data_IF_693265484447
#
_entry.id   IF_693265484447
#
_cell.length_a   1.000
_cell.length_b   1.000
_cell.length_c   1.000
_cell.angle_alpha   90.00
_cell.angle_beta   90.00
_cell.angle_gamma   90.00
#
_symmetry.space_group_name_H-M   'P 1'
#
loop_
_entity.id
_entity.type
_entity.pdbx_description
1 polymer ?
#
# COMPACT_ATOMS: atom_id res chain seq x y z
N UNK A 1 -30.17 -63.37 81.82
CA UNK A 1 -30.53 -62.62 80.43
C UNK A 1 -30.99 -61.19 81.05
N UNK A 2 -31.22 -60.17 80.11
CA UNK A 2 -30.13 -59.48 79.80
C UNK A 2 -29.83 -57.90 80.04
N UNK A 3 -28.09 -57.40 80.43
CA UNK A 3 -28.35 -56.02 80.69
C UNK A 3 -28.14 -55.49 79.59
N UNK A 4 -29.19 -53.91 79.54
CA UNK A 4 -29.07 -52.95 78.62
C UNK A 4 -28.17 -51.37 79.54
N UNK A 5 -26.73 -51.96 79.06
CA UNK A 5 -25.82 -50.37 78.94
C UNK A 5 -26.97 -49.41 78.52
N UNK A 6 -26.54 -48.40 79.27
CA UNK A 6 -27.53 -46.83 79.08
C UNK A 6 -25.64 -46.16 79.05
N UNK A 7 -25.33 -45.80 77.77
CA UNK A 7 -24.14 -45.16 77.43
C UNK A 7 -24.39 -43.82 77.68
N UNK A 8 -23.53 -43.29 78.91
CA UNK A 8 -23.23 -41.72 78.66
C UNK A 8 -22.95 -41.08 77.72
N UNK A 9 -23.57 -39.86 77.26
CA UNK A 9 -23.56 -39.29 76.17
C UNK A 9 -22.66 -37.94 77.18
N UNK A 10 -21.48 -38.18 76.12
CA UNK A 10 -20.14 -37.20 76.93
C UNK A 10 -20.50 -35.74 76.13
N UNK A 11 -20.90 -35.30 76.85
CA UNK A 11 -21.29 -33.70 76.49
C UNK A 11 -19.63 -33.30 76.33
N UNK A 12 -19.38 -32.75 74.65
CA UNK A 12 -18.42 -32.24 74.24
C UNK A 12 -18.38 -30.54 74.71
N UNK A 13 -16.88 -30.18 75.03
CA UNK A 13 -16.43 -29.54 75.62
C UNK A 13 -16.59 -28.20 74.34
N UNK A 14 -17.06 -26.83 74.75
CA UNK A 14 -17.18 -25.78 73.47
C UNK A 14 -15.89 -25.44 72.68
N UNK A 15 -14.74 -25.99 73.67
CA UNK A 15 -13.40 -26.01 72.90
C UNK A 15 -13.42 -27.24 71.53
N UNK A 16 -13.65 -28.70 71.79
CA UNK A 16 -13.80 -29.22 70.96
C UNK A 16 -14.74 -28.95 69.52
N UNK A 17 -16.30 -28.34 70.29
CA UNK A 17 -16.82 -27.97 69.21
C UNK A 17 -16.62 -27.08 68.24
N UNK A 18 -15.60 -26.00 68.58
CA UNK A 18 -15.12 -24.76 68.17
C UNK A 18 -13.59 -25.55 66.82
N UNK A 19 -13.07 -26.79 67.44
CA UNK A 19 -12.15 -27.27 66.83
C UNK A 19 -12.85 -27.73 65.72
N UNK A 20 -13.47 -28.72 65.87
CA UNK A 20 -14.78 -29.23 65.10
C UNK A 20 -15.18 -28.37 63.70
N UNK A 21 -15.78 -27.30 64.24
CA UNK A 21 -16.55 -26.30 63.10
C UNK A 21 -15.68 -25.31 62.45
N UNK A 22 -14.05 -25.35 63.04
CA UNK A 22 -12.58 -24.78 62.01
C UNK A 22 -12.52 -25.50 61.51
N UNK A 23 -11.97 -27.18 61.58
CA UNK A 23 -11.55 -27.94 60.63
C UNK A 23 -12.60 -28.01 59.84
N UNK A 24 -13.92 -28.12 60.35
CA UNK A 24 -15.06 -28.51 59.10
C UNK A 24 -14.84 -27.13 57.71
N UNK A 25 -14.78 -25.95 58.53
CA UNK A 25 -14.39 -24.79 57.33
C UNK A 25 -13.30 -25.13 56.62
N UNK A 26 -11.83 -24.93 57.28
CA UNK A 26 -10.91 -25.57 56.61
C UNK A 26 -11.26 -26.87 55.10
N UNK A 27 -11.93 -27.82 55.51
CA UNK A 27 -12.14 -28.66 54.99
C UNK A 27 -13.43 -28.19 53.96
N UNK A 28 -14.57 -27.23 53.78
CA UNK A 28 -14.95 -27.20 52.89
C UNK A 28 -14.07 -26.10 51.81
N UNK A 29 -12.80 -25.06 52.55
CA UNK A 29 -12.45 -23.99 52.11
C UNK A 29 -11.29 -24.97 50.84
N UNK A 30 -11.05 -25.92 51.52
CA UNK A 30 -9.75 -27.32 50.51
C UNK A 30 -10.51 -27.75 49.12
N UNK A 31 -12.02 -27.85 49.85
CA UNK A 31 -12.83 -28.67 48.63
C UNK A 31 -13.20 -27.62 47.36
N UNK A 32 -13.47 -26.74 48.03
CA UNK A 32 -13.87 -25.55 46.79
C UNK A 32 -12.84 -25.28 46.18
N UNK A 33 -11.23 -25.44 46.78
CA UNK A 33 -9.52 -24.72 45.81
C UNK A 33 -9.58 -25.98 44.81
N UNK A 34 -10.22 -26.97 45.07
CA UNK A 34 -9.66 -28.37 44.66
C UNK A 34 -10.46 -28.55 43.76
N UNK A 35 -12.21 -27.89 43.64
CA UNK A 35 -12.95 -27.94 42.71
C UNK A 35 -12.34 -26.89 41.75
N UNK A 36 -11.96 -25.99 41.50
CA UNK A 36 -11.37 -25.16 40.75
C UNK A 36 -10.05 -25.53 40.05
N UNK A 37 -9.49 -26.48 40.55
CA UNK A 37 -8.22 -26.98 40.04
C UNK A 37 -8.53 -28.46 39.19
N UNK A 38 -10.24 -28.70 38.61
CA UNK A 38 -10.77 -29.77 37.73
C UNK A 38 -9.21 -29.45 36.46
N UNK A 39 -8.60 -29.81 35.55
CA UNK A 39 -8.55 -29.68 34.47
C UNK A 39 -9.62 -29.84 33.42
N UNK A 40 -9.53 -28.60 32.09
CA UNK A 40 -10.41 -28.91 31.43
C UNK A 40 -11.88 -29.23 31.14
N UNK A 41 -12.64 -28.63 31.61
CA UNK A 41 -13.92 -27.87 31.18
C UNK A 41 -14.04 -26.53 29.94
N UNK A 42 -14.17 -27.52 28.82
CA UNK A 42 -13.95 -26.18 27.75
C UNK A 42 -14.45 -25.19 27.98
N UNK A 43 -13.68 -24.18 28.46
CA UNK A 43 -13.86 -22.50 28.79
C UNK A 43 -14.51 -21.96 27.63
N UNK A 44 -16.12 -22.42 27.18
CA UNK A 44 -16.65 -22.40 26.21
C UNK A 44 -16.72 -20.64 26.78
N UNK A 45 -16.24 -19.77 25.70
CA UNK A 45 -16.20 -18.39 25.60
C UNK A 45 -17.71 -17.88 25.67
N UNK A 46 -18.44 -17.93 27.05
CA UNK A 46 -19.84 -17.58 26.88
C UNK A 46 -19.87 -16.23 26.14
N UNK A 47 -21.52 -16.15 25.79
CA UNK A 47 -21.91 -14.85 24.78
C UNK A 47 -21.62 -13.91 25.16
N UNK A 48 -21.94 -13.81 26.44
CA UNK A 48 -21.44 -12.58 27.30
C UNK A 48 -20.09 -11.92 26.93
N UNK A 49 -19.21 -12.91 27.48
CA UNK A 49 -17.37 -12.51 26.93
C UNK A 49 -17.33 -11.84 26.13
N UNK A 50 -17.75 -12.82 24.62
CA UNK A 50 -17.95 -12.74 23.35
C UNK A 50 -18.47 -11.20 22.89
N UNK A 51 -19.66 -10.68 23.49
CA UNK A 51 -19.98 -9.81 23.12
C UNK A 51 -19.61 -8.42 23.54
N UNK A 52 -19.08 -8.49 24.74
CA UNK A 52 -18.07 -7.36 24.98
C UNK A 52 -16.92 -7.06 24.48
N UNK A 53 -16.19 -8.14 24.15
CA UNK A 53 -14.90 -8.32 23.15
C UNK A 53 -15.62 -7.56 21.88
N UNK A 54 -16.41 -8.10 21.16
CA UNK A 54 -16.78 -7.56 19.95
C UNK A 54 -17.44 -6.09 20.13
N UNK A 55 -17.82 -5.55 20.74
CA UNK A 55 -18.16 -4.41 21.45
C UNK A 55 -17.41 -3.29 21.93
N UNK A 56 -16.12 -3.91 22.43
CA UNK A 56 -15.06 -2.94 22.93
C UNK A 56 -14.54 -2.73 21.60
N UNK A 57 -14.09 -3.82 20.40
CA UNK A 57 -13.26 -3.54 19.15
C UNK A 57 -14.68 -3.02 18.29
N UNK A 58 -15.94 -2.56 18.21
CA UNK A 58 -16.64 -1.81 17.43
C UNK A 58 -16.42 -0.35 17.99
N UNK A 59 -16.61 -0.42 19.34
CA UNK A 59 -16.70 1.23 19.24
C UNK A 59 -15.19 2.30 19.69
N UNK A 60 -14.45 0.89 19.43
CA UNK A 60 -12.68 1.48 18.85
C UNK A 60 -12.56 1.58 17.90
N UNK A 61 -13.42 0.95 16.89
CA UNK A 61 -12.96 0.93 15.46
C UNK A 61 -14.42 2.13 15.13
N UNK A 62 -15.00 2.79 15.83
CA UNK A 62 -15.81 3.35 15.58
C UNK A 62 -14.94 4.82 15.97
N UNK A 63 -15.04 4.99 17.35
CA UNK A 63 -13.57 6.27 17.80
C UNK A 63 -12.61 6.20 16.71
N UNK A 64 -11.91 5.50 15.91
CA UNK A 64 -10.88 5.60 15.55
C UNK A 64 -10.98 6.02 13.64
N UNK A 65 -12.63 5.33 13.52
CA UNK A 65 -13.01 6.02 12.32
C UNK A 65 -12.76 7.31 11.79
N UNK A 66 -12.98 8.32 12.88
CA UNK A 66 -12.94 9.99 12.26
C UNK A 66 -11.35 10.39 12.78
N UNK A 67 -10.92 9.74 13.01
CA UNK A 67 -9.15 10.05 12.92
C UNK A 67 -9.02 9.95 11.66
N UNK A 68 -9.32 10.31 10.50
CA UNK A 68 -8.63 10.76 9.44
C UNK A 68 -7.68 11.45 9.19
N UNK A 69 -6.13 11.22 9.20
CA UNK A 69 -5.22 12.04 9.31
C UNK A 69 -5.03 13.27 8.27
N UNK A 70 -5.75 13.19 7.85
CA UNK A 70 -5.70 14.75 7.26
C UNK A 70 -6.86 15.89 7.26
N UNK A 71 -7.95 15.62 8.35
CA UNK A 71 -8.77 16.16 8.53
C UNK A 71 -8.16 17.38 9.95
N UNK A 72 -6.64 17.90 8.99
CA UNK A 72 -6.58 19.14 10.15
C UNK A 72 -7.54 20.10 10.11
N UNK A 73 -8.49 20.62 10.67
CA UNK A 73 -8.79 21.47 10.85
C UNK A 73 -7.59 22.88 10.46
N UNK A 74 -7.79 23.42 9.44
CA UNK A 74 -6.77 24.12 9.56
C UNK A 74 -7.62 25.39 10.10
N UNK A 75 -7.10 25.68 11.47
CA UNK A 75 -6.85 26.52 12.37
C UNK A 75 -6.25 27.92 11.29
N UNK A 76 -7.12 28.88 11.64
CA UNK A 76 -6.59 29.96 10.87
C UNK A 76 -4.91 30.60 11.14
N UNK A 77 -4.30 29.96 12.23
CA UNK A 77 -3.12 30.26 13.16
C UNK A 77 -2.20 29.15 12.49
N UNK A 78 -2.44 28.14 11.66
CA UNK A 78 -1.44 26.91 11.30
C UNK A 78 -0.79 27.64 10.37
N UNK A 79 0.11 28.00 10.37
CA UNK A 79 0.74 28.88 9.06
C UNK A 79 1.89 27.46 8.99
N UNK A 80 1.44 26.26 8.07
CA UNK A 80 2.48 25.15 7.76
C UNK A 80 3.87 26.06 7.20
N UNK A 81 4.80 25.38 7.27
CA UNK A 81 6.30 26.23 6.57
C UNK A 81 6.25 25.96 5.21
N UNK A 82 6.07 27.05 3.93
CA UNK A 82 6.21 25.98 2.58
C UNK A 82 7.60 25.36 2.26
N UNK A 83 7.15 23.99 2.40
CA UNK A 83 8.42 22.68 2.12
C UNK A 83 8.71 22.83 0.43
N UNK A 84 9.31 23.47 0.21
CA UNK A 84 10.43 23.86 -0.85
C UNK A 84 10.81 22.72 -1.36
N UNK A 85 10.58 21.56 -0.46
CA UNK A 85 11.39 20.47 -1.36
C UNK A 85 10.29 20.03 -1.95
N UNK A 86 9.88 20.26 -3.55
CA UNK A 86 9.65 19.41 -4.37
C UNK A 86 10.83 18.36 -4.60
N UNK A 87 10.76 17.31 -4.10
CA UNK A 87 11.30 15.72 -4.49
C UNK A 87 10.76 16.17 -6.22
N UNK A 88 11.14 16.80 -7.05
CA UNK A 88 10.81 16.60 -8.32
C UNK A 88 11.01 15.82 -9.10
N UNK A 89 9.62 15.18 -9.57
CA UNK A 89 9.76 13.49 -9.55
C UNK A 89 11.11 13.49 -10.62
N UNK A 90 11.95 11.79 -10.44
CA UNK A 90 12.93 11.99 -11.51
C UNK A 90 12.36 12.41 -12.75
N UNK A 91 12.53 13.05 -13.36
CA UNK A 91 12.24 13.91 -14.88
C UNK A 91 12.60 12.65 -15.63
N UNK A 92 12.01 11.72 -15.98
CA UNK A 92 12.22 10.22 -17.07
C UNK A 92 11.61 11.10 -18.21
N UNK A 93 11.93 11.53 -18.96
CA UNK A 93 11.44 11.90 -20.07
C UNK A 93 10.22 11.16 -20.60
N UNK A 94 9.51 11.85 -21.47
CA UNK A 94 8.38 10.78 -21.81
C UNK A 94 8.47 11.05 -23.34
N UNK A 95 8.65 9.46 -24.23
CA UNK A 95 7.78 9.77 -25.44
C UNK A 95 6.55 9.16 -25.46
N UNK A 96 5.48 10.04 -26.30
CA UNK A 96 4.02 9.62 -26.43
C UNK A 96 4.12 9.09 -28.10
N UNK A 97 3.83 8.07 -28.70
CA UNK A 97 3.84 7.86 -30.05
C UNK A 97 2.25 7.41 -30.17
N UNK A 98 1.65 7.80 -30.74
CA UNK A 98 0.04 7.72 -30.80
C UNK A 98 -0.19 7.81 -32.53
N UNK A 99 -1.67 7.21 -32.63
CA UNK A 99 -1.61 7.45 -34.52
C UNK A 99 -0.93 8.37 -35.32
N UNK A 100 -1.33 9.77 -34.47
CA UNK A 100 -1.17 10.85 -35.46
C UNK A 100 0.09 11.69 -35.35
N UNK A 101 1.17 11.39 -34.06
CA UNK A 101 2.04 11.98 -34.12
C UNK A 101 2.63 11.49 -32.90
N UNK A 102 4.47 11.70 -32.89
CA UNK A 102 5.56 11.85 -31.77
C UNK A 102 5.23 12.90 -30.60
N UNK A 103 4.99 13.24 -29.49
CA UNK A 103 4.92 13.55 -28.95
C UNK A 103 5.86 13.63 -27.25
N UNK A 104 6.76 14.82 -27.45
CA UNK A 104 7.64 14.47 -26.03
C UNK A 104 7.50 15.35 -25.15
N UNK A 105 7.01 15.21 -24.02
CA UNK A 105 6.62 16.08 -22.23
C UNK A 105 5.91 16.74 -23.28
N UNK A 106 4.87 16.52 -23.28
CA UNK A 106 3.13 17.28 -23.76
C UNK A 106 3.47 18.05 -25.29
N UNK A 107 4.69 18.46 -25.70
CA UNK A 107 4.70 18.81 -27.18
C UNK A 107 4.97 18.01 -28.25
N UNK A 108 4.29 19.11 -29.61
CA UNK A 108 3.73 17.34 -30.44
C UNK A 108 5.14 18.26 -31.29
N UNK A 109 6.10 16.91 -31.59
CA UNK A 109 7.44 17.28 -32.14
C UNK A 109 7.50 16.52 -33.81
N UNK A 110 6.50 15.87 -34.02
CA UNK A 110 6.61 15.09 -35.41
C UNK A 110 5.18 14.67 -35.74
N UNK A 111 4.48 14.76 -36.89
CA UNK A 111 3.19 14.45 -36.87
C UNK A 111 3.49 13.16 -38.17
N UNK A 112 2.49 11.84 -37.71
CA UNK A 112 2.61 10.87 -38.25
C UNK A 112 1.70 10.84 -39.21
N UNK A 113 1.32 9.90 -40.14
CA UNK A 113 0.93 9.64 -41.14
C UNK A 113 0.68 8.38 -42.02
N UNK A 114 -0.04 7.36 -41.60
CA UNK A 114 -0.46 6.54 -42.14
C UNK A 114 0.69 5.68 -41.42
N UNK A 115 1.07 5.65 -40.15
CA UNK A 115 2.01 4.85 -39.51
C UNK A 115 3.21 5.25 -39.44
N UNK A 116 3.71 6.40 -40.48
CA UNK A 116 5.08 6.47 -40.91
C UNK A 116 5.29 7.81 -40.78
N UNK A 117 6.17 8.14 -40.36
CA UNK A 117 6.94 9.63 -40.22
C UNK A 117 7.57 10.11 -41.90
N UNK A 118 7.02 11.54 -42.04
CA UNK A 118 7.46 12.08 -43.31
C UNK A 118 8.83 11.74 -43.45
N UNK A 119 9.57 11.92 -45.56
CA UNK A 119 11.00 11.96 -45.38
C UNK A 119 11.72 12.82 -45.05
N UNK A 120 10.37 13.97 -44.97
CA UNK A 120 11.01 15.53 -44.53
C UNK A 120 11.60 15.31 -43.23
N UNK A 121 11.42 15.16 -42.48
CA UNK A 121 11.78 14.80 -40.84
C UNK A 121 13.10 13.87 -40.62
N UNK A 122 12.86 13.17 -41.61
CA UNK A 122 13.78 11.65 -41.99
C UNK A 122 15.59 12.46 -42.82
N UNK A 123 15.55 13.66 -43.13
CA UNK A 123 16.78 13.97 -43.47
C UNK A 123 16.78 13.48 -44.91
N UNK A 124 15.94 13.50 -45.73
CA UNK A 124 15.79 13.21 -47.12
C UNK A 124 16.08 12.01 -47.34
N UNK A 125 15.98 11.06 -46.39
CA UNK A 125 16.12 9.60 -46.92
C UNK A 125 15.27 9.05 -46.41
N UNK A 126 14.77 7.98 -47.06
CA UNK A 126 13.39 7.04 -46.89
C UNK A 126 13.45 5.75 -46.19
N UNK A 127 14.68 5.97 -45.87
CA UNK A 127 15.42 4.21 -45.16
C UNK A 127 16.51 5.28 -44.23
N UNK A 128 16.29 6.29 -43.91
CA UNK A 128 16.95 6.94 -42.27
C UNK A 128 16.16 6.43 -41.15
N UNK A 129 17.02 5.91 -40.14
CA UNK A 129 16.54 5.12 -39.06
C UNK A 129 16.08 6.29 -37.82
N UNK A 130 16.88 7.73 -38.31
CA UNK A 130 16.99 8.96 -37.19
C UNK A 130 15.94 9.82 -38.09
N UNK A 131 15.21 10.49 -36.66
CA UNK A 131 13.99 11.20 -36.94
C UNK A 131 14.78 12.59 -36.30
N UNK A 132 15.11 13.51 -37.12
CA UNK A 132 15.82 14.59 -36.83
C UNK A 132 15.40 15.82 -35.72
N UNK A 133 14.13 15.96 -35.98
CA UNK A 133 13.34 17.51 -35.27
C UNK A 133 12.94 16.33 -33.55
N UNK A 134 13.06 14.75 -33.53
CA UNK A 134 12.75 13.83 -32.50
C UNK A 134 13.75 13.72 -31.61
N UNK A 135 15.02 13.93 -32.33
CA UNK A 135 16.80 13.92 -32.03
C UNK A 135 16.83 15.48 -31.59
N UNK A 136 16.76 16.49 -31.81
CA UNK A 136 16.98 17.72 -31.24
C UNK A 136 16.22 17.58 -29.84
N UNK A 137 14.69 17.40 -29.88
CA UNK A 137 14.11 17.26 -28.39
C UNK A 137 14.03 16.60 -27.36
N UNK A 138 14.62 15.56 -27.55
CA UNK A 138 15.03 14.42 -27.09
C UNK A 138 16.87 14.69 -26.62
N UNK A 139 17.38 15.54 -26.88
CA UNK A 139 18.79 16.19 -26.54
C UNK A 139 18.37 17.59 -26.12
N UNK A 140 17.85 18.01 -26.18
CA UNK A 140 17.81 19.60 -25.33
C UNK A 140 16.87 18.88 -24.09
N UNK A 141 16.09 17.96 -23.86
CA UNK A 141 15.68 17.15 -22.68
C UNK A 141 16.77 16.78 -21.93
N UNK A 142 17.82 15.83 -22.72
CA UNK A 142 18.52 15.20 -22.10
C UNK A 142 19.65 16.63 -21.41
N UNK A 143 19.99 17.42 -22.07
CA UNK A 143 20.89 18.81 -21.67
C UNK A 143 20.15 19.02 -20.19
N UNK A 144 18.99 19.51 -20.41
CA UNK A 144 18.36 19.93 -19.48
C UNK A 144 18.26 18.83 -18.25
N UNK A 145 17.88 17.78 -18.08
CA UNK A 145 18.20 16.75 -17.33
C UNK A 145 19.63 16.66 -16.61
N UNK A 146 20.89 17.09 -17.31
CA UNK A 146 22.08 16.73 -16.85
C UNK A 146 22.57 18.17 -16.27
N UNK A 147 21.74 19.06 -16.39
CA UNK A 147 22.03 20.72 -16.12
C UNK A 147 21.19 20.44 -14.23
N UNK A 148 19.68 19.59 -14.64
CA UNK A 148 19.55 19.21 -13.22
C UNK A 148 20.33 18.91 -12.61
N UNK A 149 20.50 17.94 -12.80
CA UNK A 149 21.78 16.76 -11.70
C UNK A 149 22.67 17.09 -11.49
N UNK A 150 23.49 17.95 -12.12
CA UNK A 150 24.19 18.56 -11.59
C UNK A 150 24.44 20.04 -10.59
N UNK A 151 23.16 20.20 -10.47
CA UNK A 151 22.75 21.17 -9.16
C UNK A 151 22.41 20.70 -8.23
N UNK A 152 21.51 19.22 -8.15
CA UNK A 152 21.03 18.41 -6.81
C UNK A 152 21.96 17.52 -6.78
N UNK A 153 23.38 17.60 -7.54
CA UNK A 153 24.43 16.65 -7.16
C UNK A 153 23.82 14.90 -7.38
N UNK A 154 22.67 14.64 -8.47
CA UNK A 154 22.75 13.39 -8.52
C UNK A 154 23.19 13.21 -10.07
N UNK A 155 23.09 11.93 -10.19
CA UNK A 155 23.60 11.53 -11.94
C UNK A 155 22.86 11.60 -12.75
N UNK A 156 22.92 11.24 -14.25
CA UNK A 156 21.59 11.42 -15.17
C UNK A 156 21.54 10.30 -15.32
N UNK A 157 20.73 9.76 -15.11
CA UNK A 157 20.33 8.00 -15.31
C UNK A 157 19.73 7.49 -16.90
N UNK A 158 19.63 8.24 -17.77
CA UNK A 158 19.59 7.98 -19.03
C UNK A 158 18.06 7.20 -19.69
N UNK A 159 17.38 7.38 -18.28
CA UNK A 159 16.03 6.95 -18.13
C UNK A 159 14.87 7.54 -19.38
N UNK A 160 14.47 6.83 -20.48
CA UNK A 160 13.00 7.76 -21.00
C UNK A 160 11.90 6.36 -21.24
N UNK A 161 10.56 6.58 -20.98
CA UNK A 161 9.64 5.89 -20.96
C UNK A 161 9.07 6.27 -22.33
N UNK A 162 9.06 5.31 -22.96
CA UNK A 162 8.58 5.27 -24.55
C UNK A 162 6.87 4.86 -24.18
N UNK A 163 5.52 5.37 -24.32
CA UNK A 163 4.42 5.37 -24.65
C UNK A 163 3.94 5.15 -26.08
N UNK A 164 3.51 4.17 -26.72
CA UNK A 164 2.99 3.43 -27.90
C UNK A 164 1.76 3.13 -28.09
N UNK A 165 1.13 3.64 -28.94
CA UNK A 165 -0.35 3.14 -29.11
C UNK A 165 -0.14 1.25 -29.75
N UNK A 166 -1.06 0.61 -29.13
CA UNK A 166 -1.16 -0.02 -29.84
C UNK A 166 -1.28 -0.88 -31.21
N UNK A 167 -1.24 -0.32 -32.20
CA UNK A 167 -1.09 -0.16 -33.58
C UNK A 167 -0.09 0.31 -34.05
N UNK A 168 0.92 0.82 -33.18
CA UNK A 168 2.13 1.84 -33.97
C UNK A 168 2.91 0.24 -34.58
N UNK A 169 3.32 0.32 -35.90
CA UNK A 169 4.02 -0.03 -36.39
C UNK A 169 5.50 -0.55 -35.91
N UNK A 170 6.08 -1.56 -35.85
CA UNK A 170 7.33 -2.23 -35.27
C UNK A 170 8.43 -1.09 -35.41
N UNK A 171 8.64 -0.55 -36.85
CA UNK A 171 9.56 0.11 -37.58
C UNK A 171 9.58 1.17 -36.80
N UNK A 172 8.66 1.70 -37.01
CA UNK A 172 8.53 3.25 -36.48
C UNK A 172 8.84 3.45 -34.57
N UNK A 173 8.60 2.04 -33.32
CA UNK A 173 9.58 1.86 -32.47
C UNK A 173 11.01 2.12 -32.73
N UNK A 174 10.92 1.24 -33.60
CA UNK A 174 12.55 1.33 -34.09
C UNK A 174 13.86 2.57 -34.13
N UNK A 175 13.06 3.19 -34.61
CA UNK A 175 13.41 4.40 -35.41
C UNK A 175 13.31 5.71 -34.00
N UNK A 176 12.61 5.40 -33.33
CA UNK A 176 11.92 6.10 -32.43
C UNK A 176 13.03 5.64 -31.38
N UNK A 177 13.69 4.10 -30.93
CA UNK A 177 14.38 3.91 -30.59
C UNK A 177 16.12 4.53 -30.20
N UNK A 178 16.03 4.65 -32.07
CA UNK A 178 17.42 4.57 -32.92
C UNK A 178 17.59 5.82 -32.34
N UNK A 179 16.60 7.16 -32.73
CA UNK A 179 16.89 8.60 -32.61
C UNK A 179 16.95 8.68 -31.00
N UNK A 180 16.31 8.21 -30.19
CA UNK A 180 16.99 8.15 -28.73
C UNK A 180 17.95 7.75 -28.17
N UNK A 181 18.45 6.27 -28.43
CA UNK A 181 19.66 5.89 -28.06
C UNK A 181 21.18 6.96 -28.57
N UNK A 182 20.50 7.89 -29.78
CA UNK A 182 21.76 8.87 -30.66
C UNK A 182 21.17 10.01 -29.36
N UNK A 183 20.58 10.29 -28.97
CA UNK A 183 20.26 11.55 -27.77
C UNK A 183 20.46 11.21 -26.05
N UNK A 184 21.33 9.94 -26.25
CA UNK A 184 22.42 9.67 -25.23
C UNK A 184 21.18 9.10 -24.30
N UNK A 185 20.06 8.58 -24.08
CA UNK A 185 19.57 8.17 -23.64
C UNK A 185 19.50 6.38 -23.91
N UNK A 186 20.11 5.69 -22.80
CA UNK A 186 21.03 3.96 -22.41
C UNK A 186 19.33 3.19 -21.69
N UNK A 187 18.19 3.61 -21.18
CA UNK A 187 17.34 2.83 -20.40
C UNK A 187 16.13 2.96 -20.66
N UNK A 188 15.26 2.64 -20.92
CA UNK A 188 14.21 2.30 -21.46
C UNK A 188 12.79 1.52 -21.23
N UNK A 189 12.45 2.04 -20.81
CA UNK A 189 10.78 1.63 -20.07
C UNK A 189 9.32 2.00 -21.07
N UNK A 190 9.04 0.74 -21.33
CA UNK A 190 7.69 0.67 -22.28
C UNK A 190 6.58 0.67 -21.85
N UNK A 191 5.59 1.54 -21.90
CA UNK A 191 3.88 1.94 -21.83
C UNK A 191 3.20 1.38 -22.83
N UNK A 192 2.56 0.47 -23.06
CA UNK A 192 1.13 0.39 -24.02
C UNK A 192 -0.21 1.00 -23.24
N UNK A 193 -0.44 1.89 -24.07
CA UNK A 193 -1.96 2.15 -23.79
C UNK A 193 -3.05 1.19 -24.73
N UNK A 194 -3.40 0.43 -23.38
CA UNK A 194 -4.89 -0.59 -24.19
C UNK A 194 -5.67 -0.28 -24.23
N UNK A 195 -5.89 0.39 -25.57
CA UNK A 195 -7.47 0.94 -25.93
C UNK A 195 -8.43 0.23 -25.25
N UNK A 196 -9.37 0.52 -24.32
CA UNK A 196 -10.12 0.03 -23.25
C UNK A 196 -10.89 -0.73 -24.28
N UNK A 197 -11.37 -1.87 -23.68
CA UNK A 197 -12.55 -2.71 -24.38
C UNK A 197 -13.58 -1.85 -23.52
N UNK A 198 -14.24 -1.49 -23.86
CA UNK A 198 -15.34 -1.22 -22.79
C UNK A 198 -16.14 -2.32 -22.12
N UNK A 199 -15.65 -2.28 -21.01
CA UNK A 199 -16.65 -3.34 -19.75
C UNK A 199 -17.42 -2.72 -19.39
N UNK A 200 -18.32 -3.74 -19.66
CA UNK A 200 -20.24 -2.95 -19.18
C UNK A 200 -20.20 -2.35 -18.67
N UNK A 201 -21.52 -1.52 -18.98
CA UNK A 201 -22.40 -0.89 -18.15
C UNK A 201 -23.90 -1.45 -17.97
N UNK A 202 -24.21 -2.48 -16.79
CA UNK A 202 -25.27 -2.80 -16.87
C UNK A 202 -26.18 -1.54 -16.36
N UNK A 203 -27.67 -0.90 -17.38
CA UNK A 203 -28.63 -0.39 -16.94
C UNK A 203 -29.50 -1.30 -17.92
#
# INVERSE_FOLDING_TARGET
MPKTKITQTKERTREELIADWVAAQHQQQRKQRAARKRPDEVVGVTINSLMDAMFIILVFLLMNYSIDPLRVDASDDLKLPASTTEINPDPSAAVTVTAKGIVVNDEMVVQIKDGQVDKAFKGGEENSMQIQPLFDALNAEAQRQKNVSQLTGGKFDGLLTIIAHGETPYRLITEVLYTAGQAEFQKFKFAVVKGGARGGSPE
#
